data_IF_623183332594
#
_entry.id   IF_623183332594
#
_cell.length_a   1.000
_cell.length_b   1.000
_cell.length_c   1.000
_cell.angle_alpha   90.00
_cell.angle_beta   90.00
_cell.angle_gamma   90.00
#
_symmetry.space_group_name_H-M   'P 1'
#
loop_
_entity.id
_entity.type
_entity.pdbx_description
1 polymer ?
#
# COMPACT_ATOMS: atom_id res chain seq x y z
N UNK A 1 11.62 -16.69 31.65
CA UNK A 1 13.48 -17.04 32.51
C UNK A 1 14.00 -16.84 31.18
N UNK A 2 14.83 -15.83 31.84
CA UNK A 2 16.64 -15.51 31.21
C UNK A 2 16.29 -15.52 29.76
N UNK A 3 16.73 -14.03 29.10
CA UNK A 3 17.52 -14.05 28.13
C UNK A 3 18.73 -12.86 28.22
N UNK A 4 19.74 -13.31 28.17
CA UNK A 4 21.39 -13.17 28.40
C UNK A 4 21.68 -12.00 27.35
N UNK A 5 22.02 -10.92 28.11
CA UNK A 5 22.01 -9.46 27.23
C UNK A 5 23.57 -9.88 26.53
N UNK A 6 23.78 -9.37 25.21
CA UNK A 6 24.64 -9.24 24.60
C UNK A 6 25.66 -7.85 25.00
N UNK A 7 26.20 -7.34 25.89
CA UNK A 7 26.60 -6.09 25.90
C UNK A 7 27.80 -6.24 24.38
N UNK A 8 27.94 -4.85 24.24
CA UNK A 8 28.57 -4.69 22.60
C UNK A 8 29.34 -3.43 22.91
N UNK A 9 30.77 -3.64 22.84
CA UNK A 9 31.50 -2.58 23.65
C UNK A 9 31.50 -1.50 23.07
N UNK A 10 31.32 -1.17 21.41
CA UNK A 10 31.31 -0.57 20.60
C UNK A 10 30.43 -0.60 19.44
N UNK A 11 29.82 0.54 19.27
CA UNK A 11 28.78 1.22 18.19
C UNK A 11 29.23 1.61 17.29
N UNK A 12 29.61 1.74 15.76
CA UNK A 12 30.38 2.40 14.69
C UNK A 12 29.47 3.97 14.94
N UNK A 13 28.50 4.40 15.24
CA UNK A 13 27.66 5.62 15.59
C UNK A 13 28.61 6.60 16.33
N UNK A 14 28.72 5.74 17.72
CA UNK A 14 29.36 6.77 19.00
C UNK A 14 30.94 6.78 18.52
N UNK A 15 31.75 6.30 17.99
CA UNK A 15 33.08 6.53 17.62
C UNK A 15 32.81 7.41 16.86
N UNK A 16 32.03 8.20 15.88
CA UNK A 16 31.56 8.85 14.85
C UNK A 16 31.47 10.14 15.41
N UNK A 17 31.02 10.56 16.79
CA UNK A 17 30.58 11.45 17.26
C UNK A 17 31.46 11.96 18.53
N UNK A 18 32.59 11.31 19.51
CA UNK A 18 33.13 11.62 20.47
C UNK A 18 32.41 11.94 21.38
N UNK A 19 31.64 10.94 21.88
CA UNK A 19 30.97 10.49 23.25
C UNK A 19 31.38 10.22 23.59
N UNK A 20 31.72 10.76 25.50
CA UNK A 20 32.15 9.68 26.12
C UNK A 20 31.33 8.10 26.59
N UNK A 21 32.12 7.49 26.69
CA UNK A 21 31.64 6.00 26.79
C UNK A 21 30.59 5.06 27.68
N UNK A 22 29.48 6.23 28.27
CA UNK A 22 28.46 6.38 28.72
C UNK A 22 27.04 5.83 28.42
N UNK A 23 26.92 5.21 27.62
CA UNK A 23 25.65 3.90 27.39
C UNK A 23 24.98 5.04 26.27
N UNK A 24 25.35 4.90 24.38
CA UNK A 24 24.54 4.60 23.41
C UNK A 24 23.49 4.59 23.51
N UNK A 25 21.86 4.81 23.33
CA UNK A 25 21.22 4.44 23.03
C UNK A 25 20.65 5.36 21.40
N UNK A 26 21.02 4.45 20.59
CA UNK A 26 20.32 4.86 18.42
C UNK A 26 19.22 4.33 18.99
N UNK A 27 18.17 4.71 18.49
CA UNK A 27 16.92 4.19 18.27
C UNK A 27 16.74 4.41 16.91
N UNK A 28 16.38 3.03 16.08
CA UNK A 28 16.03 2.84 15.02
C UNK A 28 14.09 1.78 15.35
N UNK A 29 13.32 2.56 15.20
CA UNK A 29 12.34 1.68 15.21
C UNK A 29 12.01 0.14 14.80
N UNK A 30 13.46 0.24 13.65
CA UNK A 30 13.13 -0.77 12.10
C UNK A 30 13.56 -1.99 12.88
N UNK A 31 13.97 -2.51 13.95
CA UNK A 31 13.97 -3.87 14.65
C UNK A 31 13.60 -4.24 15.68
N UNK A 32 12.37 -4.29 15.69
CA UNK A 32 11.42 -4.71 17.07
C UNK A 32 12.10 -6.42 17.44
N UNK A 33 13.64 -6.27 18.21
CA UNK A 33 13.34 -7.10 19.54
C UNK A 33 13.31 -5.56 20.51
N UNK A 34 12.73 -5.58 21.59
CA UNK A 34 12.66 -4.73 23.01
C UNK A 34 13.53 -4.79 23.27
N UNK A 35 15.00 -3.82 23.70
CA UNK A 35 15.68 -3.68 24.58
C UNK A 35 15.35 -2.16 25.41
N UNK A 36 15.58 -2.64 26.87
CA UNK A 36 15.20 -1.56 27.71
C UNK A 36 16.16 -0.57 28.06
N UNK A 37 16.44 0.42 28.10
CA UNK A 37 16.71 1.71 28.97
C UNK A 37 16.02 2.41 30.30
N UNK A 38 16.38 2.00 31.11
CA UNK A 38 15.61 1.84 32.21
C UNK A 38 15.14 3.21 33.01
N UNK A 39 14.86 4.39 31.85
CA UNK A 39 14.24 5.64 32.31
C UNK A 39 12.78 6.22 32.00
N UNK A 40 12.34 5.41 30.75
CA UNK A 40 11.26 6.01 30.46
C UNK A 40 9.94 5.14 30.96
N UNK A 41 8.74 5.41 31.33
CA UNK A 41 7.12 4.84 31.35
C UNK A 41 6.63 5.22 30.26
N UNK A 42 6.93 4.39 29.43
CA UNK A 42 5.82 3.75 28.31
C UNK A 42 4.67 3.52 28.93
N UNK A 43 3.49 4.06 28.83
CA UNK A 43 2.14 3.08 29.30
C UNK A 43 1.64 2.37 28.19
N UNK A 44 1.59 0.88 28.07
CA UNK A 44 0.88 -0.29 27.65
C UNK A 44 -0.85 0.09 27.23
N UNK A 45 -0.98 0.66 26.14
CA UNK A 45 -2.46 0.33 26.21
C UNK A 45 -2.26 -1.34 24.97
N UNK A 46 -2.03 -2.38 25.64
CA UNK A 46 -2.58 -3.37 24.69
C UNK A 46 -4.02 -3.91 24.74
N UNK A 47 -4.07 -3.07 23.23
CA UNK A 47 -5.81 -3.45 22.73
C UNK A 47 -5.41 -5.34 21.91
N UNK A 48 -6.27 -5.76 22.70
CA UNK A 48 -6.14 -7.64 22.99
C UNK A 48 -6.09 -7.67 21.23
N UNK A 49 -5.47 -9.14 20.58
CA UNK A 49 -5.62 -9.19 19.44
C UNK A 49 -7.35 -9.21 18.63
N UNK A 50 -7.73 -10.04 19.66
CA UNK A 50 -9.60 -10.33 19.49
C UNK A 50 -10.28 -9.25 18.77
N UNK A 51 -9.84 -7.68 19.50
CA UNK A 51 -10.54 -6.68 19.10
C UNK A 51 -10.52 -5.82 17.74
N UNK A 52 -8.75 -5.97 17.67
CA UNK A 52 -8.46 -5.87 16.01
C UNK A 52 -8.96 -6.36 15.00
N UNK A 53 -9.30 -7.74 15.15
CA UNK A 53 -9.68 -8.76 14.07
C UNK A 53 -11.40 -8.27 14.04
N UNK A 54 -11.83 -7.41 15.02
CA UNK A 54 -13.14 -7.10 14.52
C UNK A 54 -13.68 -6.21 14.25
N UNK A 55 -12.53 -5.17 14.47
CA UNK A 55 -12.27 -3.60 13.82
C UNK A 55 -12.79 -3.47 12.48
N UNK A 56 -13.93 -1.97 12.54
CA UNK A 56 -14.46 -1.94 11.19
C UNK A 56 -13.39 -1.85 9.81
N UNK A 57 -12.25 -1.19 10.20
CA UNK A 57 -10.82 -1.01 9.17
C UNK A 57 -10.24 -2.68 8.84
N UNK A 58 -10.26 -3.34 9.81
CA UNK A 58 -9.46 -4.95 9.51
C UNK A 58 -10.31 -5.43 8.55
N UNK A 59 -11.82 -5.13 8.75
CA UNK A 59 -12.88 -5.94 7.88
C UNK A 59 -12.71 -5.39 6.44
N UNK A 60 -12.87 -4.30 6.54
CA UNK A 60 -12.52 -3.73 5.12
C UNK A 60 -10.79 -3.87 4.26
N UNK A 61 -9.64 -3.86 4.95
CA UNK A 61 -8.46 -4.27 4.64
C UNK A 61 -8.87 -5.87 3.84
N UNK A 62 -9.47 -6.78 4.66
CA UNK A 62 -9.99 -8.29 4.45
C UNK A 62 -10.61 -8.17 2.95
N UNK A 63 -11.51 -7.31 2.96
CA UNK A 63 -12.83 -7.00 1.92
C UNK A 63 -11.93 -6.60 0.70
N UNK A 64 -11.27 -5.26 0.74
CA UNK A 64 -10.44 -4.73 -0.51
C UNK A 64 -9.53 -5.78 -0.86
N UNK A 65 -8.59 -6.14 -0.07
CA UNK A 65 -7.73 -7.37 -0.46
C UNK A 65 -8.53 -8.43 -1.71
N UNK A 66 -9.39 -8.80 -0.79
CA UNK A 66 -10.14 -10.21 -1.55
C UNK A 66 -10.55 -10.01 -3.12
N UNK A 67 -11.18 -8.80 -3.09
CA UNK A 67 -11.94 -7.82 -3.81
C UNK A 67 -10.89 -7.37 -5.26
N UNK A 68 -9.86 -6.99 -4.54
CA UNK A 68 -8.74 -6.58 -5.44
C UNK A 68 -7.83 -7.90 -6.09
N UNK A 69 -7.58 -8.84 -5.34
CA UNK A 69 -7.58 -10.13 -5.90
C UNK A 69 -8.20 -11.11 -6.77
N UNK A 70 -9.51 -10.44 -6.96
CA UNK A 70 -10.42 -11.48 -7.56
C UNK A 70 -10.50 -10.50 -8.88
N UNK A 71 -10.07 -9.51 -8.93
CA UNK A 71 -10.41 -8.61 -10.01
C UNK A 71 -8.64 -8.96 -10.88
N UNK A 72 -7.73 -8.97 -10.41
CA UNK A 72 -6.91 -8.97 -10.75
C UNK A 72 -6.04 -10.56 -11.19
N UNK A 73 -6.25 -11.27 -10.69
CA UNK A 73 -6.21 -12.78 -10.76
C UNK A 73 -6.38 -13.08 -12.15
N UNK A 74 -7.46 -13.40 -13.15
CA UNK A 74 -7.45 -13.13 -14.20
C UNK A 74 -6.28 -12.50 -15.50
N UNK A 75 -5.65 -11.33 -14.82
CA UNK A 75 -4.56 -10.99 -15.59
C UNK A 75 -3.38 -10.41 -15.39
N UNK A 76 -2.79 -11.54 -14.24
CA UNK A 76 -1.22 -11.58 -13.53
C UNK A 76 -1.30 -12.45 -12.48
N UNK A 77 0.24 -11.83 -12.12
CA UNK A 77 0.79 -12.71 -11.08
C UNK A 77 0.61 -11.99 -9.44
N UNK A 78 -0.24 -12.38 -8.82
CA UNK A 78 -0.01 -11.88 -7.59
C UNK A 78 0.80 -12.55 -6.53
N UNK A 79 1.62 -12.06 -5.59
CA UNK A 79 2.50 -12.35 -5.14
C UNK A 79 2.45 -11.68 -3.52
N UNK A 80 2.45 -12.74 -2.34
CA UNK A 80 2.19 -12.15 -1.05
C UNK A 80 3.19 -12.83 -0.51
N UNK A 81 4.06 -11.44 -0.18
CA UNK A 81 5.59 -11.83 0.33
C UNK A 81 6.50 -11.58 -0.13
N UNK A 82 6.95 -10.23 -0.54
CA UNK A 82 8.11 -9.61 -0.91
C UNK A 82 8.96 -9.05 0.23
N UNK A 83 8.54 -9.13 1.41
CA UNK A 83 9.41 -8.36 2.68
C UNK A 83 8.48 -7.69 3.06
N UNK A 84 8.03 -7.50 5.01
CA UNK A 84 8.89 -7.39 5.63
C UNK A 84 8.83 -8.40 7.23
N UNK A 85 9.57 -9.19 7.71
CA UNK A 85 9.46 -9.75 8.66
C UNK A 85 9.17 -9.07 10.10
N UNK A 86 8.27 -8.45 9.94
CA UNK A 86 7.92 -7.35 11.48
C UNK A 86 6.65 -7.85 11.68
N UNK A 87 6.76 -8.28 12.99
CA UNK A 87 5.69 -8.96 13.52
C UNK A 87 4.15 -8.19 13.63
N UNK A 88 3.54 -8.55 12.44
CA UNK A 88 2.23 -7.45 11.95
C UNK A 88 1.63 -7.37 10.11
N UNK A 89 1.26 -8.97 9.92
CA UNK A 89 0.39 -9.14 9.39
C UNK A 89 0.90 -8.16 7.63
N UNK A 90 1.87 -9.00 6.83
CA UNK A 90 2.16 -8.62 5.63
C UNK A 90 0.80 -8.83 4.63
N UNK A 91 0.16 -7.42 4.13
CA UNK A 91 -1.29 -7.72 3.53
C UNK A 91 -1.08 -7.14 2.11
N UNK A 92 -0.19 -6.61 2.01
CA UNK A 92 0.52 -5.78 0.88
C UNK A 92 -0.01 -6.50 -0.49
N UNK A 93 -0.93 -6.15 -1.27
CA UNK A 93 -1.33 -6.75 -2.53
C UNK A 93 0.16 -6.29 -3.85
N UNK A 94 0.88 -7.29 -3.88
CA UNK A 94 1.63 -7.11 -4.95
C UNK A 94 1.36 -8.29 -6.43
N UNK A 95 1.52 -7.17 -7.61
CA UNK A 95 0.34 -7.43 -8.58
C UNK A 95 2.12 -7.48 -9.70
N UNK A 96 1.58 -8.52 -10.92
CA UNK A 96 2.50 -8.12 -11.97
C UNK A 96 1.82 -8.99 -13.46
N UNK A 97 1.81 -7.68 -14.38
CA UNK A 97 0.84 -8.19 -15.33
C UNK A 97 1.57 -7.57 -16.93
N UNK A 98 1.39 -8.05 -18.16
CA UNK A 98 1.20 -6.79 -19.02
C UNK A 98 0.40 -6.57 -19.74
N UNK A 99 -0.68 -5.91 -18.68
CA UNK A 99 -1.61 -4.44 -18.32
C UNK A 99 -2.27 -4.32 -20.02
N UNK A 100 -1.86 -4.75 -20.94
CA UNK A 100 -2.81 -4.81 -22.04
C UNK A 100 -4.01 -5.09 -22.44
N UNK A 101 -4.53 -6.12 -21.71
CA UNK A 101 -6.09 -6.74 -21.50
C UNK A 101 -6.42 -6.10 -20.54
N UNK A 102 -6.09 -5.99 -19.25
CA UNK A 102 -6.59 -5.77 -17.98
C UNK A 102 -6.84 -4.59 -18.29
N UNK A 103 -6.38 -3.48 -19.11
CA UNK A 103 -7.02 -2.48 -19.40
C UNK A 103 -8.35 -2.47 -20.34
N UNK A 104 -8.61 -2.94 -21.04
CA UNK A 104 -9.47 -3.39 -21.34
C UNK A 104 -11.21 -3.48 -20.61
N UNK A 105 -11.13 -4.60 -19.90
CA UNK A 105 -12.03 -4.85 -18.55
C UNK A 105 -12.02 -4.25 -17.58
N UNK A 106 -10.68 -3.25 -17.25
CA UNK A 106 -10.73 -3.09 -15.84
C UNK A 106 -10.33 -1.50 -15.95
N UNK A 107 -10.63 -0.68 -17.10
CA UNK A 107 -10.63 0.73 -16.93
C UNK A 107 -9.24 1.04 -16.64
N UNK A 108 -9.50 2.25 -16.25
CA UNK A 108 -8.38 3.17 -14.98
C UNK A 108 -7.54 1.93 -14.19
N UNK A 109 -8.13 1.06 -13.42
CA UNK A 109 -7.77 0.56 -12.60
C UNK A 109 -6.86 -0.46 -13.38
N UNK A 110 -7.14 -0.85 -15.07
CA UNK A 110 -6.28 -1.87 -15.59
C UNK A 110 -5.17 -1.23 -15.76
N UNK A 111 -5.00 0.29 -16.06
CA UNK A 111 -4.46 1.24 -16.56
C UNK A 111 -3.32 0.87 -15.64
N UNK A 112 -3.69 0.93 -14.48
CA UNK A 112 -2.69 1.09 -13.16
C UNK A 112 -1.50 -0.07 -13.28
N UNK A 113 -1.74 -1.26 -14.06
CA UNK A 113 -0.76 -2.59 -13.81
C UNK A 113 0.32 -2.38 -14.52
N UNK A 114 0.76 -1.47 -15.09
CA UNK A 114 1.53 -1.40 -15.83
C UNK A 114 3.13 -1.61 -14.65
N UNK A 115 3.94 -2.76 -15.04
CA UNK A 115 4.80 -4.28 -14.53
C UNK A 115 4.08 -3.84 -12.90
N UNK A 116 5.29 -4.09 -12.04
CA UNK A 116 5.31 -4.65 -10.82
C UNK A 116 4.24 -3.35 -9.87
N UNK A 117 3.46 -3.72 -9.02
CA UNK A 117 2.88 -2.62 -8.56
C UNK A 117 2.15 -2.99 -6.88
N UNK A 118 2.49 -2.10 -6.39
CA UNK A 118 1.90 -2.32 -4.51
C UNK A 118 0.19 -1.55 -5.29
N UNK A 119 -0.70 -2.09 -4.01
CA UNK A 119 -1.75 -1.09 -3.73
C UNK A 119 -2.30 -1.17 -2.18
N UNK A 120 -2.47 0.25 -2.00
CA UNK A 120 -2.33 0.45 -0.23
C UNK A 120 -3.90 0.60 -0.45
N UNK A 121 -4.88 0.47 -0.03
CA UNK A 121 -6.25 0.84 0.22
C UNK A 121 -6.71 1.08 1.98
N UNK A 122 -7.33 2.54 1.44
CA UNK A 122 -7.57 3.44 2.53
C UNK A 122 -9.27 3.20 2.93
N UNK A 123 -9.82 2.85 3.96
CA UNK A 123 -11.16 3.02 4.26
C UNK A 123 -11.82 4.84 4.50
N UNK A 124 -10.61 5.57 5.12
CA UNK A 124 -11.07 6.65 5.52
C UNK A 124 -9.87 7.48 4.41
N UNK A 125 -10.14 8.92 4.89
CA UNK A 125 -9.46 10.07 4.10
C UNK A 125 -8.30 9.35 4.71
N UNK A 126 -7.16 9.49 3.48
CA UNK A 126 -5.45 9.39 3.64
C UNK A 126 -4.58 10.43 4.80
N UNK A 127 -4.52 9.96 5.44
CA UNK A 127 -3.09 11.30 6.15
C UNK A 127 -1.42 11.23 5.64
N UNK A 128 -1.08 12.37 6.37
CA UNK A 128 0.21 12.42 6.28
C UNK A 128 0.99 11.34 6.76
N UNK A 129 0.71 10.78 7.87
CA UNK A 129 1.48 10.02 8.11
C UNK A 129 1.11 8.45 7.43
N UNK A 130 -0.14 8.27 7.19
CA UNK A 130 -0.11 7.19 6.77
C UNK A 130 0.28 6.84 4.96
N UNK A 131 0.54 8.26 4.22
CA UNK A 131 1.33 8.51 3.21
C UNK A 131 2.68 8.03 3.35
N UNK A 132 3.10 9.02 4.14
CA UNK A 132 4.54 8.46 4.65
C UNK A 132 4.35 6.46 5.03
N UNK A 133 3.74 5.97 5.97
CA UNK A 133 3.89 4.88 6.22
C UNK A 133 4.07 4.27 4.59
N UNK A 134 3.45 4.09 3.23
CA UNK A 134 3.02 3.72 1.96
C UNK A 134 4.24 4.34 1.70
N UNK A 135 4.99 5.53 1.58
CA UNK A 135 6.07 5.83 0.82
C UNK A 135 7.35 5.08 1.83
N UNK A 136 7.42 4.62 2.55
CA UNK A 136 8.24 3.48 3.17
C UNK A 136 8.51 2.46 2.82
N UNK A 137 6.83 1.70 2.44
CA UNK A 137 6.84 0.12 1.85
C UNK A 137 7.45 0.47 0.72
N UNK A 138 7.43 1.15 -0.26
CA UNK A 138 7.57 1.46 -1.53
C UNK A 138 9.04 1.56 -1.99
N UNK A 139 9.58 2.63 -1.10
CA UNK A 139 11.23 3.15 -1.20
C UNK A 139 11.92 1.48 -0.33
N UNK A 140 11.37 1.07 0.27
CA UNK A 140 12.22 -0.46 0.93
C UNK A 140 11.86 -1.39 0.02
N UNK A 141 10.96 -1.67 -0.62
CA UNK A 141 10.84 -2.59 -1.98
C UNK A 141 12.27 -2.26 -3.49
N UNK A 142 12.01 -0.70 -3.69
CA UNK A 142 12.84 -0.17 -4.60
C UNK A 142 14.26 -1.00 -4.20
N UNK A 143 14.51 -0.47 -2.85
CA UNK A 143 16.45 -1.00 -2.50
C UNK A 143 16.33 -2.52 -2.41
N UNK A 144 15.46 -3.38 -2.09
CA UNK A 144 15.44 -4.45 -2.44
C UNK A 144 15.23 -4.96 -4.04
N UNK A 145 15.00 -4.35 -4.79
CA UNK A 145 15.38 -4.86 -6.31
C UNK A 145 16.14 -4.44 -6.79
N UNK A 146 16.88 -2.92 -5.86
CA UNK A 146 18.33 -2.83 -6.51
C UNK A 146 19.60 -3.66 -6.11
N UNK A 147 18.88 -4.12 -4.72
CA UNK A 147 20.21 -5.10 -4.44
C UNK A 147 19.68 -6.78 -4.88
N UNK A 148 18.81 -7.25 -5.56
CA UNK A 148 19.05 -8.29 -6.03
C UNK A 148 19.44 -8.17 -7.70
N UNK A 149 19.21 -7.20 -8.33
CA UNK A 149 19.70 -6.53 -9.34
C UNK A 149 21.57 -7.22 -9.13
N UNK A 150 21.85 -6.29 -8.29
CA UNK A 150 23.56 -6.62 -8.30
C UNK A 150 23.89 -7.56 -7.56
N UNK A 151 22.95 -8.71 -6.50
CA UNK A 151 23.62 -9.69 -6.29
C UNK A 151 23.13 -11.01 -7.66
N UNK A 152 22.29 -10.80 -8.53
CA UNK A 152 22.37 -11.74 -9.72
C UNK A 152 23.08 -11.14 -11.06
N UNK A 153 24.21 -9.59 -10.90
CA UNK A 153 25.13 -8.99 -11.63
C UNK A 153 24.73 -8.72 -12.81
N UNK A 154 23.18 -8.25 -12.69
CA UNK A 154 22.30 -7.63 -13.65
C UNK A 154 22.28 -6.16 -13.98
N UNK A 155 22.36 -5.22 -14.90
CA UNK A 155 22.38 -4.31 -15.08
C UNK A 155 21.35 -3.98 -14.01
N UNK A 156 21.32 -2.33 -13.82
CA UNK A 156 20.83 -1.52 -12.91
C UNK A 156 19.54 -1.19 -13.11
N UNK A 157 18.12 -1.77 -12.59
CA UNK A 157 16.89 -1.18 -12.83
C UNK A 157 17.13 0.26 -13.04
N UNK A 158 15.85 0.41 -14.25
CA UNK A 158 15.65 1.64 -14.87
C UNK A 158 14.50 2.39 -13.83
N UNK A 159 14.49 3.68 -13.33
CA UNK A 159 12.92 3.48 -12.95
C UNK A 159 11.78 3.65 -13.22
N UNK A 160 11.82 3.18 -14.55
CA UNK A 160 10.31 2.26 -15.42
C UNK A 160 10.40 0.94 -14.36
N UNK A 161 11.59 0.41 -14.74
CA UNK A 161 11.48 -1.08 -14.00
C UNK A 161 11.19 -1.48 -12.83
N UNK A 162 11.15 -0.59 -11.27
CA UNK A 162 10.92 -0.58 -10.35
C UNK A 162 9.29 -0.42 -10.30
N UNK A 163 8.78 -1.18 -8.65
CA UNK A 163 7.65 -0.93 -8.58
C UNK A 163 6.86 0.12 -8.62
N UNK A 164 5.53 0.79 -8.82
CA UNK A 164 4.83 1.61 -8.22
C UNK A 164 3.68 0.93 -7.38
N UNK A 165 3.57 1.91 -6.42
CA UNK A 165 2.66 2.11 -5.30
C UNK A 165 1.43 2.72 -5.88
N UNK A 166 0.22 2.56 -5.25
CA UNK A 166 -1.08 3.20 -5.52
C UNK A 166 -1.77 3.21 -4.11
N UNK A 167 -2.06 4.02 -3.57
CA UNK A 167 -2.70 4.81 -2.71
C UNK A 167 -4.32 4.81 -3.54
N UNK A 168 -4.54 3.82 -2.75
CA UNK A 168 -6.61 4.22 -2.94
C UNK A 168 -7.49 4.50 -1.63
N UNK A 169 -7.84 5.93 -1.76
CA UNK A 169 -8.46 6.74 -0.83
C UNK A 169 -10.03 7.25 -0.80
N UNK A 170 -10.78 7.20 -0.33
CA UNK A 170 -11.99 7.93 -0.36
C UNK A 170 -11.78 9.29 -0.64
N UNK A 171 -10.94 10.12 0.10
CA UNK A 171 -11.14 11.52 -0.39
C UNK A 171 -9.29 11.82 0.29
N UNK A 172 -9.19 13.19 -0.07
CA UNK A 172 -7.54 13.43 0.25
C UNK A 172 -7.67 15.54 0.63
N UNK A 173 -7.50 15.52 1.65
CA UNK A 173 -7.02 16.97 1.76
C UNK A 173 -5.86 17.18 1.24
N UNK A 174 -6.23 18.92 0.35
CA UNK A 174 -5.28 19.43 -0.17
C UNK A 174 -3.78 19.80 0.17
N UNK A 175 -4.07 19.66 1.79
CA UNK A 175 -2.64 20.00 2.40
C UNK A 175 -1.72 18.70 2.38
N UNK A 176 -2.19 17.17 2.67
CA UNK A 176 -1.62 16.03 2.30
C UNK A 176 -1.63 16.28 0.65
N UNK A 177 -1.63 16.71 -0.34
CA UNK A 177 -1.55 16.93 -1.34
C UNK A 177 -0.41 17.75 -1.72
N UNK A 178 -0.51 18.74 -1.36
CA UNK A 178 0.79 19.66 -1.52
C UNK A 178 1.96 19.31 -1.02
N UNK A 179 1.87 19.02 0.24
CA UNK A 179 2.30 18.36 1.45
C UNK A 179 3.68 17.16 0.55
N UNK A 180 2.82 16.43 -0.16
CA UNK A 180 3.75 15.14 -0.92
C UNK A 180 3.93 15.81 -2.69
N UNK A 181 3.53 17.17 -2.77
CA UNK A 181 3.62 17.26 -4.20
C UNK A 181 2.72 16.56 -5.19
N UNK A 182 1.56 16.49 -5.33
CA UNK A 182 0.37 15.50 -5.85
C UNK A 182 0.43 16.21 -7.35
N UNK A 183 0.43 15.65 -8.34
CA UNK A 183 -0.01 16.81 -9.51
C UNK A 183 -0.63 15.86 -10.56
N UNK A 184 -1.48 16.00 -11.09
CA UNK A 184 -2.62 15.76 -12.25
C UNK A 184 -1.49 15.19 -12.84
N UNK A 185 -1.64 14.36 -13.67
CA UNK A 185 -0.46 14.24 -14.77
C UNK A 185 -1.93 13.74 -15.97
N UNK A 186 -1.60 14.29 -17.51
CA UNK A 186 -2.14 14.13 -18.57
C UNK A 186 -2.95 12.87 -18.52
N UNK A 187 -3.89 12.83 -19.55
CA UNK A 187 -4.51 11.37 -19.61
C UNK A 187 -5.12 10.47 -18.33
N UNK A 188 -5.15 10.93 -17.37
CA UNK A 188 -5.48 10.00 -16.23
C UNK A 188 -6.70 10.39 -15.93
N UNK A 189 -6.93 11.86 -15.82
CA UNK A 189 -8.38 12.47 -15.36
C UNK A 189 -8.58 12.74 -13.71
N UNK A 190 -9.52 13.34 -13.70
CA UNK A 190 -9.55 14.30 -12.00
C UNK A 190 -9.81 12.82 -11.02
N UNK A 191 -8.61 12.92 -9.89
CA UNK A 191 -8.70 11.70 -8.87
C UNK A 191 -7.55 11.59 -8.78
N UNK A 192 -6.63 11.42 -9.93
CA UNK A 192 -5.63 10.83 -10.17
C UNK A 192 -4.25 11.34 -9.86
N UNK A 193 -3.29 11.60 -8.65
CA UNK A 193 -2.23 12.15 -8.72
C UNK A 193 -0.99 11.58 -8.65
N UNK A 194 0.21 11.92 -8.65
CA UNK A 194 1.57 11.72 -9.18
C UNK A 194 2.29 12.24 -8.25
N UNK A 195 2.99 11.53 -6.97
CA UNK A 195 3.99 11.97 -6.42
C UNK A 195 5.16 12.15 -7.28
N UNK A 196 6.31 13.23 -7.06
CA UNK A 196 7.72 13.29 -7.80
C UNK A 196 8.15 11.53 -8.39
N UNK A 197 8.49 11.79 -9.59
CA UNK A 197 8.71 10.50 -10.20
C UNK A 197 10.06 9.40 -9.23
N UNK A 198 10.83 10.03 -8.33
CA UNK A 198 11.32 9.11 -7.63
C UNK A 198 10.63 8.50 -6.52
N UNK A 199 9.79 8.85 -6.04
CA UNK A 199 8.73 8.27 -4.95
C UNK A 199 8.20 7.14 -5.59
N UNK A 200 8.14 7.08 -6.72
CA UNK A 200 6.97 5.86 -7.48
C UNK A 200 5.50 5.66 -7.07
N UNK A 201 5.14 6.83 -6.70
CA UNK A 201 3.74 6.54 -5.95
C UNK A 201 2.55 7.16 -7.05
N UNK A 202 1.47 6.67 -6.69
CA UNK A 202 0.34 7.49 -7.58
C UNK A 202 -0.90 7.54 -6.19
N UNK A 203 -1.69 8.31 -6.34
CA UNK A 203 -2.63 8.58 -5.08
C UNK A 203 -3.53 8.87 -6.21
N UNK A 204 -5.21 7.90 -5.95
CA UNK A 204 -6.55 7.65 -6.28
C UNK A 204 -7.26 8.15 -4.93
N UNK A 205 -8.34 10.03 -5.58
CA UNK A 205 -8.89 10.38 -4.59
C UNK A 205 -10.49 9.53 -5.30
N UNK A 206 -10.93 8.19 -4.59
CA UNK A 206 -11.63 7.75 -5.34
C UNK A 206 -13.35 8.63 -5.70
N UNK A 207 -13.42 9.47 -4.76
CA UNK A 207 -15.00 10.56 -4.83
C UNK A 207 -14.70 11.35 -6.00
N UNK A 208 -13.58 11.32 -6.42
CA UNK A 208 -13.48 12.75 -7.66
C UNK A 208 -13.08 11.71 -8.78
N UNK A 209 -13.38 10.43 -8.48
CA UNK A 209 -13.34 10.10 -10.21
C UNK A 209 -14.75 10.17 -10.84
N UNK A 210 -14.69 10.42 -12.14
CA UNK A 210 -15.27 10.39 -13.13
C UNK A 210 -16.66 8.98 -12.96
N UNK A 211 -17.58 9.48 -13.00
CA UNK A 211 -18.44 8.52 -12.80
C UNK A 211 -18.85 7.74 -13.86
N UNK A 212 -17.84 6.93 -14.35
CA UNK A 212 -18.25 5.61 -15.86
C UNK A 212 -18.01 4.35 -15.09
N UNK A 213 -17.99 3.74 -16.78
CA UNK A 213 -17.52 2.40 -16.64
C UNK A 213 -16.16 2.19 -16.68
N UNK A 214 -15.26 3.15 -17.11
CA UNK A 214 -13.64 3.19 -16.75
C UNK A 214 -13.13 3.05 -15.47
N UNK A 215 -14.17 3.68 -14.36
CA UNK A 215 -13.42 3.72 -13.12
C UNK A 215 -14.33 3.00 -12.42
N UNK A 216 -15.32 2.03 -12.59
CA UNK A 216 -16.31 1.60 -11.91
C UNK A 216 -15.53 0.92 -10.93
N UNK A 217 -14.87 -0.44 -11.37
CA UNK A 217 -14.04 -1.03 -10.00
C UNK A 217 -13.24 -0.53 -8.85
N UNK A 218 -12.96 1.06 -9.28
CA UNK A 218 -11.87 1.52 -7.78
C UNK A 218 -13.44 2.52 -7.37
N UNK A 219 -14.43 2.89 -8.23
CA UNK A 219 -15.32 3.48 -7.25
C UNK A 219 -16.06 2.64 -6.05
N UNK A 220 -15.98 1.36 -6.75
CA UNK A 220 -16.39 0.14 -5.83
C UNK A 220 -15.73 -0.17 -4.39
N UNK A 221 -14.59 0.56 -4.42
CA UNK A 221 -13.58 0.51 -3.24
C UNK A 221 -14.19 1.67 -2.57
N UNK A 222 -15.06 2.75 -2.91
CA UNK A 222 -15.53 4.16 -2.00
C UNK A 222 -16.48 3.85 -1.26
N UNK A 223 -16.87 5.00 -0.52
CA UNK A 223 -17.91 4.76 0.66
C UNK A 223 -19.25 5.69 0.05
N UNK A 224 -19.93 5.82 0.64
CA UNK A 224 -21.39 6.55 0.68
C UNK A 224 -22.05 6.28 -0.88
N UNK A 225 -22.56 7.72 -1.22
CA UNK A 225 -23.34 7.34 -2.62
C UNK A 225 -22.37 7.47 -3.68
N UNK A 226 -21.06 7.23 -3.85
CA UNK A 226 -20.11 6.69 -4.89
C UNK A 226 -20.13 5.54 -5.40
N UNK A 227 -20.25 4.90 -3.46
CA UNK A 227 -20.05 3.19 -3.83
C UNK A 227 -21.76 2.58 -4.15
N UNK A 228 -22.43 3.38 -3.58
CA UNK A 228 -24.03 2.97 -3.98
C UNK A 228 -24.02 3.21 -5.60
N UNK A 229 -23.77 4.45 -6.39
CA UNK A 229 -23.67 4.56 -8.04
C UNK A 229 -23.04 3.53 -8.50
N UNK A 230 -21.71 2.85 -7.80
CA UNK A 230 -21.03 1.94 -8.50
C UNK A 230 -21.44 0.62 -8.39
N UNK A 231 -22.25 0.13 -7.22
CA UNK A 231 -22.96 -1.10 -6.82
C UNK A 231 -23.91 -0.95 -7.91
N UNK A 232 -24.92 0.21 -8.38
CA UNK A 232 -25.70 0.36 -9.48
C UNK A 232 -25.47 0.01 -11.14
N UNK A 233 -24.26 0.68 -11.06
CA UNK A 233 -23.91 0.58 -12.42
C UNK A 233 -23.39 -0.92 -12.67
N UNK A 234 -23.05 -1.85 -11.16
CA UNK A 234 -22.18 -2.98 -10.83
C UNK A 234 -23.34 -4.25 -11.76
N UNK A 235 -24.84 -3.82 -10.78
CA UNK A 235 -25.82 -4.59 -11.36
C UNK A 235 -26.52 -4.71 -12.97
N UNK A 236 -26.19 -3.35 -13.41
CA UNK A 236 -26.43 -3.08 -14.58
C UNK A 236 -25.47 -3.90 -15.95
N UNK A 237 -24.13 -4.15 -15.37
CA UNK A 237 -23.59 -5.08 -16.24
C UNK A 237 -24.62 -5.92 -16.91
N UNK A 238 -23.82 -6.36 -18.30
CA UNK A 238 -24.40 -7.64 -18.80
C UNK A 238 -23.49 -8.77 -18.39
N UNK A 239 -24.34 -10.01 -18.34
CA UNK A 239 -24.52 -11.03 -17.35
C UNK A 239 -23.17 -12.01 -17.92
N UNK A 240 -22.91 -12.32 -19.52
CA UNK A 240 -22.04 -12.35 -19.94
C UNK A 240 -20.30 -11.19 -19.65
N UNK A 241 -20.59 -10.73 -18.84
CA UNK A 241 -19.13 -9.70 -18.13
C UNK A 241 -19.06 -11.14 -16.66
N UNK A 242 -17.54 -11.50 -17.25
CA UNK A 242 -17.84 -12.83 -16.16
C UNK A 242 -16.56 -11.98 -14.59
N UNK A 243 -15.75 -11.15 -14.86
CA UNK A 243 -15.55 -10.26 -13.73
C UNK A 243 -16.88 -9.35 -13.00
N UNK A 244 -17.60 -9.06 -13.70
CA UNK A 244 -18.99 -8.29 -13.12
C UNK A 244 -19.70 -9.52 -12.46
N UNK A 245 -19.51 -10.60 -12.89
CA UNK A 245 -20.59 -11.88 -12.19
C UNK A 245 -20.02 -12.54 -10.90
N UNK A 246 -18.60 -12.28 -10.50
CA UNK A 246 -18.00 -12.95 -10.07
C UNK A 246 -18.42 -11.28 -8.67
N UNK A 247 -17.48 -10.66 -9.05
CA UNK A 247 -17.68 -9.14 -7.98
C UNK A 247 -19.40 -8.82 -7.74
N UNK A 248 -20.34 -9.41 -8.10
CA UNK A 248 -21.48 -9.31 -7.27
C UNK A 248 -21.78 -10.07 -6.53
N UNK A 249 -21.71 -11.87 -6.75
CA UNK A 249 -21.40 -12.45 -5.26
C UNK A 249 -20.35 -12.04 -4.15
N UNK A 250 -19.26 -11.62 -4.11
CA UNK A 250 -18.12 -11.07 -3.55
C UNK A 250 -18.96 -9.84 -2.52
N UNK A 251 -19.65 -9.25 -3.73
CA UNK A 251 -19.85 -7.53 -2.66
C UNK A 251 -21.71 -8.09 -2.59
N UNK A 252 -22.38 -9.23 -2.38
CA UNK A 252 -23.46 -9.52 -2.39
C UNK A 252 -24.75 -8.79 -3.08
N UNK A 253 -24.50 -8.27 -3.97
CA UNK A 253 -25.09 -7.16 -5.45
C UNK A 253 -26.07 -8.26 -6.03
N UNK A 254 -26.87 -8.49 -5.42
CA UNK A 254 -27.66 -9.54 -6.93
C UNK A 254 -28.43 -8.49 -7.89
#
# INVERSE_FOLDING_TARGET
MYSEYVKVKSCRLCSYLDLEEDFCAVAPKYLGKAYLCQNFKLRETVETPEKEKNSTRFKFQIFSRNYLESLLHPYGKIERERGISWEGINDDLWFSSTGMEAKKHLGLLGKMLDGLVLFEVYDNPVTSEEVSGSLFKILDMMREQYREAKAVKKPEPKLSDLAHLWILTPSVSQEVLEGFRGQLLEGWGEGVYFMPPGMRTGVVVIDSLAKNGETLWLRLLGRGEVQKQAREELKALPSTNLVGSKIRKLMKVE
#
